data_IF_553105284795
#
_entry.id   IF_553105284795
#
_cell.length_a   1.000
_cell.length_b   1.000
_cell.length_c   1.000
_cell.angle_alpha   90.00
_cell.angle_beta   90.00
_cell.angle_gamma   90.00
#
_symmetry.space_group_name_H-M   'P 1'
#
loop_
_entity.id
_entity.type
_entity.pdbx_description
1 polymer ?
#
# COMPACT_ATOMS: atom_id res chain seq x y z
N UNK A 1 -7.99 58.25 -17.85
CA UNK A 1 -8.52 57.17 -18.29
C UNK A 1 -7.90 56.19 -17.50
N UNK A 2 -8.34 55.50 -16.96
CA UNK A 2 -8.33 54.35 -15.90
C UNK A 2 -8.30 53.17 -15.93
N UNK A 3 -6.74 52.79 -16.28
CA UNK A 3 -7.06 51.24 -16.38
C UNK A 3 -7.41 50.41 -15.38
N UNK A 4 -8.54 49.57 -15.54
CA UNK A 4 -8.86 48.32 -15.03
C UNK A 4 -7.97 47.53 -14.74
N UNK A 5 -6.98 46.88 -13.55
CA UNK A 5 -6.16 45.84 -13.61
C UNK A 5 -7.46 44.73 -13.29
N UNK A 6 -7.62 43.88 -13.78
CA UNK A 6 -8.52 42.60 -13.52
C UNK A 6 -7.56 41.91 -13.07
N UNK A 7 -7.94 41.42 -11.50
CA UNK A 7 -6.97 40.73 -10.32
C UNK A 7 -7.57 38.84 -10.43
N UNK A 8 -6.97 38.82 -11.82
CA UNK A 8 -7.11 36.84 -12.26
C UNK A 8 -6.91 36.39 -11.05
N UNK A 9 -7.94 36.01 -10.20
CA UNK A 9 -7.70 34.69 -9.23
C UNK A 9 -6.97 33.61 -9.42
N UNK A 10 -5.72 33.26 -9.00
CA UNK A 10 -5.08 32.24 -8.93
C UNK A 10 -5.67 30.54 -9.27
N UNK A 11 -5.57 29.82 -10.23
CA UNK A 11 -5.98 28.55 -10.19
C UNK A 11 -5.67 27.75 -9.43
N UNK A 12 -6.48 26.78 -8.86
CA UNK A 12 -6.50 25.72 -7.97
C UNK A 12 -5.10 25.53 -8.32
N UNK A 13 -4.31 24.97 -7.50
CA UNK A 13 -3.29 23.86 -7.48
C UNK A 13 -3.99 23.17 -7.40
N UNK A 14 -3.47 22.04 -8.76
CA UNK A 14 -3.74 20.98 -8.78
C UNK A 14 -3.39 20.25 -7.22
N UNK A 15 -3.62 19.04 -6.91
CA UNK A 15 -3.29 18.19 -5.62
C UNK A 15 -1.95 17.38 -5.86
N UNK A 16 -0.89 17.88 -5.44
CA UNK A 16 0.19 16.83 -5.30
C UNK A 16 0.17 15.76 -5.02
N UNK A 17 -0.09 14.69 -6.10
CA UNK A 17 0.15 13.13 -5.57
C UNK A 17 1.04 13.06 -4.68
N UNK A 18 1.03 12.66 -3.29
CA UNK A 18 1.98 12.46 -2.09
C UNK A 18 2.67 10.93 -2.23
N UNK A 19 3.05 11.01 -3.47
CA UNK A 19 4.30 9.70 -3.27
C UNK A 19 4.71 9.20 -1.67
N UNK A 20 4.90 10.19 -0.85
CA UNK A 20 5.37 9.47 0.79
C UNK A 20 4.71 8.36 0.95
N UNK A 21 2.97 9.09 1.19
CA UNK A 21 1.79 8.25 1.98
C UNK A 21 2.20 6.43 0.82
N UNK A 22 2.30 6.33 -0.22
CA UNK A 22 2.34 5.25 -0.79
C UNK A 22 3.66 4.50 -0.53
N UNK A 23 4.97 5.04 -0.40
CA UNK A 23 6.06 4.77 0.29
C UNK A 23 6.02 4.33 1.93
N UNK A 24 5.63 4.94 2.73
CA UNK A 24 5.41 4.63 3.92
C UNK A 24 4.08 3.47 4.11
N UNK A 25 3.43 3.28 3.25
CA UNK A 25 1.94 2.27 3.07
C UNK A 25 3.14 0.90 3.09
N UNK A 26 3.82 0.64 1.77
CA UNK A 26 4.31 -0.26 1.31
C UNK A 26 5.60 -0.55 1.84
N UNK A 27 6.40 0.47 3.05
CA UNK A 27 7.22 0.03 3.60
C UNK A 27 6.81 -0.86 5.12
N UNK A 28 5.54 -0.22 5.69
CA UNK A 28 4.98 -0.98 6.93
C UNK A 28 4.31 -2.51 6.44
N UNK A 29 4.14 -2.49 4.84
CA UNK A 29 3.34 -3.51 4.63
C UNK A 29 4.72 -4.70 4.64
N UNK A 30 5.74 -4.39 3.70
CA UNK A 30 6.82 -5.04 3.83
C UNK A 30 7.49 -5.82 5.36
N UNK A 31 7.38 -4.58 6.48
CA UNK A 31 8.30 -4.90 7.57
C UNK A 31 6.98 -6.54 8.32
N UNK A 32 5.30 -5.89 8.08
CA UNK A 32 4.74 -6.73 8.85
C UNK A 32 4.57 -8.26 8.47
N UNK A 33 4.61 -8.16 6.55
CA UNK A 33 4.69 -9.49 5.93
C UNK A 33 6.00 -10.02 6.15
N UNK A 34 7.37 -9.83 6.67
CA UNK A 34 8.55 -9.95 6.92
C UNK A 34 8.67 -10.65 8.57
N UNK A 35 7.99 -10.09 9.53
CA UNK A 35 7.97 -10.56 10.73
C UNK A 35 7.02 -11.79 10.40
N UNK A 36 5.57 -12.14 10.11
CA UNK A 36 4.99 -13.73 9.79
C UNK A 36 5.84 -14.34 8.89
N UNK A 37 7.19 -13.74 7.65
CA UNK A 37 7.86 -15.26 7.10
C UNK A 37 8.83 -15.29 8.15
N UNK A 38 8.95 -14.72 8.93
CA UNK A 38 10.00 -14.89 9.71
C UNK A 38 9.77 -15.52 11.31
N UNK A 39 8.70 -15.65 11.66
CA UNK A 39 7.94 -16.41 12.58
C UNK A 39 7.60 -17.48 11.64
N UNK A 40 7.08 -18.16 10.67
CA UNK A 40 6.97 -19.20 10.06
C UNK A 40 8.40 -19.65 9.95
N UNK A 41 9.50 -19.67 9.90
CA UNK A 41 10.45 -19.75 9.87
C UNK A 41 11.18 -20.40 11.59
N UNK A 42 11.02 -19.99 12.14
CA UNK A 42 11.48 -19.79 13.88
C UNK A 42 10.54 -21.68 14.23
N UNK A 43 11.39 -22.19 15.12
CA UNK A 43 11.25 -23.55 15.51
C UNK A 43 10.38 -23.12 16.89
N UNK A 44 9.85 -22.30 17.49
CA UNK A 44 8.52 -21.54 18.29
C UNK A 44 8.03 -20.35 17.49
N UNK A 45 6.95 -20.14 16.85
CA UNK A 45 6.09 -19.36 16.33
C UNK A 45 5.52 -18.03 17.30
N UNK A 46 5.89 -17.08 17.68
CA UNK A 46 4.95 -16.17 18.16
C UNK A 46 3.79 -15.50 17.77
N UNK A 47 3.15 -15.47 16.38
CA UNK A 47 2.17 -15.14 16.48
C UNK A 47 0.65 -16.56 16.18
N UNK A 48 1.48 -17.51 16.39
CA UNK A 48 0.66 -19.03 16.03
C UNK A 48 1.06 -20.03 16.98
N UNK A 49 -0.46 -20.30 17.11
CA UNK A 49 -0.10 -21.72 18.57
C UNK A 49 0.41 -23.04 17.88
N UNK A 50 0.58 -23.37 16.33
CA UNK A 50 1.22 -24.48 16.02
C UNK A 50 2.07 -23.90 14.59
N UNK A 51 3.40 -24.91 13.72
CA UNK A 51 3.75 -24.65 12.64
C UNK A 51 2.94 -24.55 11.65
N UNK A 52 2.17 -25.21 11.30
CA UNK A 52 1.19 -25.10 10.14
C UNK A 52 0.11 -23.95 10.54
N UNK A 53 0.06 -23.75 11.30
CA UNK A 53 -0.73 -21.95 11.94
C UNK A 53 0.11 -20.92 11.01
N UNK A 54 1.32 -21.05 11.70
CA UNK A 54 2.05 -19.91 11.22
C UNK A 54 2.41 -20.08 9.65
N UNK A 55 2.37 -20.96 9.17
CA UNK A 55 2.97 -21.30 7.31
C UNK A 55 1.57 -20.86 6.87
N UNK A 56 0.31 -21.28 7.52
CA UNK A 56 -0.55 -20.45 6.65
C UNK A 56 -1.05 -19.40 6.83
N UNK A 57 -0.44 -18.42 7.79
CA UNK A 57 -0.61 -16.79 7.93
C UNK A 57 0.18 -16.42 6.93
N UNK A 58 1.54 -17.05 6.95
CA UNK A 58 2.28 -16.32 5.89
C UNK A 58 1.63 -16.28 4.92
N UNK A 59 1.37 -17.11 4.47
CA UNK A 59 1.07 -17.73 3.32
C UNK A 59 -0.44 -16.52 2.98
N UNK A 60 -1.59 -16.70 3.59
CA UNK A 60 -1.99 -15.85 3.35
C UNK A 60 -2.07 -14.61 3.16
N UNK A 61 -0.99 -14.07 3.94
CA UNK A 61 -0.56 -12.42 4.00
C UNK A 61 0.14 -12.55 2.22
N UNK A 62 0.73 -12.94 1.87
CA UNK A 62 1.13 -13.44 0.97
C UNK A 62 0.25 -13.35 -0.12
N UNK A 63 -0.98 -14.28 -0.12
CA UNK A 63 -2.04 -14.17 -0.91
C UNK A 63 -2.50 -13.07 -1.31
N UNK A 64 -2.73 -11.94 -0.18
CA UNK A 64 -3.42 -10.42 -0.16
C UNK A 64 -2.30 -9.63 -0.68
N UNK A 65 -1.27 -9.49 -0.86
CA UNK A 65 -0.55 -8.87 -1.43
C UNK A 65 -0.37 -8.82 -2.99
N UNK A 66 -0.23 -10.14 -3.39
CA UNK A 66 -0.62 -11.15 -4.30
C UNK A 66 -2.23 -10.32 -5.44
N UNK A 67 -2.96 -10.56 -4.50
CA UNK A 67 -4.40 -9.91 -4.63
C UNK A 67 -4.69 -8.43 -4.51
N UNK A 68 -3.76 -7.43 -3.67
CA UNK A 68 -3.74 -6.71 -4.01
C UNK A 68 -3.27 -5.96 -5.26
N UNK A 69 -2.03 -6.50 -5.87
CA UNK A 69 -1.72 -6.21 -6.97
C UNK A 69 -2.50 -6.14 -7.96
N UNK A 70 -2.99 -7.80 -8.09
CA UNK A 70 -4.15 -7.63 -9.47
C UNK A 70 -5.33 -6.81 -9.60
N UNK A 71 -5.75 -6.49 -7.57
CA UNK A 71 -6.93 -5.29 -7.73
C UNK A 71 -6.44 -4.18 -8.14
N UNK A 72 -5.21 -3.59 -8.47
CA UNK A 72 -4.63 -2.65 -9.30
C UNK A 72 -4.32 -2.44 -10.40
N UNK A 73 -4.09 -3.63 -11.06
CA UNK A 73 -3.76 -4.00 -12.82
C UNK A 73 -4.86 -4.00 -12.94
N UNK A 74 -6.26 -4.66 -12.58
CA UNK A 74 -7.78 -4.56 -12.87
C UNK A 74 -8.39 -2.68 -12.72
N UNK A 75 -7.80 -2.07 -11.99
CA UNK A 75 -7.90 -0.86 -11.94
C UNK A 75 -7.55 0.11 -12.74
N UNK A 76 -6.45 -0.37 -13.39
CA UNK A 76 -5.93 0.16 -14.70
C UNK A 76 -6.63 -0.41 -15.91
N UNK A 77 -7.26 -1.43 -16.12
CA UNK A 77 -7.79 -1.68 -17.26
C UNK A 77 -9.05 -1.20 -17.37
N UNK A 78 -9.92 -0.93 -16.09
CA UNK A 78 -11.53 -0.98 -15.93
C UNK A 78 -11.57 1.05 -16.18
N UNK A 79 -10.97 1.18 -17.23
CA UNK A 79 -11.34 2.49 -17.45
C UNK A 79 -10.27 2.86 -19.25
N UNK A 80 -10.11 1.96 -20.12
CA UNK A 80 -9.69 1.80 -20.92
C UNK A 80 -10.44 0.87 -22.26
#
# INVERSE_FOLDING_TARGET
MATSTNTQAPAPKAEIFDRSTVTRTFARLKHEVTELVNDASRSRSFYAASKEEAIAKRDAALALLSQAAEKIDTIKKDGN
#
